data_IF_199204579234
#
_entry.id   IF_199204579234
#
_cell.length_a   1.000
_cell.length_b   1.000
_cell.length_c   1.000
_cell.angle_alpha   90.00
_cell.angle_beta   90.00
_cell.angle_gamma   90.00
#
_symmetry.space_group_name_H-M   'P 1'
#
loop_
_entity.id
_entity.type
_entity.pdbx_description
1 polymer ?
#
# COMPACT_ATOMS: atom_id res chain seq x y z
N UNK A 1 8.93 4.56 -14.08
CA UNK A 1 7.51 3.92 -13.42
C UNK A 1 8.44 3.95 -12.19
N UNK A 2 8.02 4.71 -11.05
CA UNK A 2 8.83 4.44 -9.77
C UNK A 2 8.14 3.04 -8.70
N UNK A 3 8.97 2.29 -9.10
CA UNK A 3 8.66 1.77 -7.39
C UNK A 3 8.64 1.76 -6.20
N UNK A 4 7.99 1.27 -5.52
CA UNK A 4 8.21 1.16 -3.19
C UNK A 4 8.26 0.02 -3.64
N UNK A 5 9.08 -0.23 -1.88
CA UNK A 5 8.81 -1.43 -1.34
C UNK A 5 7.73 -1.51 -0.63
N UNK A 6 7.30 -2.33 -0.45
CA UNK A 6 5.64 -2.63 0.38
C UNK A 6 6.32 -3.68 1.73
N UNK A 7 6.28 -3.04 2.84
CA UNK A 7 5.95 -4.79 3.63
C UNK A 7 4.80 -4.65 4.20
N UNK A 8 4.64 -5.68 4.35
CA UNK A 8 2.88 -5.63 4.73
C UNK A 8 2.88 -7.08 6.10
N UNK A 9 2.76 -6.48 7.22
CA UNK A 9 2.84 -7.58 8.79
C UNK A 9 1.48 -7.59 9.23
N UNK A 10 1.16 -8.53 9.45
CA UNK A 10 0.37 -9.09 10.39
C UNK A 10 1.07 -9.78 11.31
N UNK A 11 0.22 -10.40 12.49
CA UNK A 11 0.44 -11.05 13.83
C UNK A 11 1.48 -12.22 13.57
N UNK A 12 1.54 -13.35 12.53
CA UNK A 12 2.33 -14.39 12.34
C UNK A 12 3.02 -14.00 11.07
N UNK A 13 2.67 -13.17 10.15
CA UNK A 13 3.32 -13.10 8.67
C UNK A 13 3.84 -11.86 8.43
N UNK A 14 4.89 -11.73 7.72
CA UNK A 14 5.85 -10.54 6.86
C UNK A 14 5.98 -10.81 5.48
N UNK A 15 5.74 -9.88 4.92
CA UNK A 15 6.18 -10.39 3.10
C UNK A 15 6.52 -8.85 3.08
N UNK A 16 7.50 -9.11 1.69
CA UNK A 16 8.13 -7.69 1.29
C UNK A 16 8.39 -7.82 0.29
N UNK A 17 8.09 -7.10 -0.89
CA UNK A 17 7.81 -6.84 -2.76
C UNK A 17 7.82 -5.66 -3.04
N UNK A 18 7.97 -5.48 -4.25
CA UNK A 18 7.75 -4.33 -4.87
C UNK A 18 6.64 -4.01 -5.53
N UNK A 19 5.95 -2.86 -5.22
CA UNK A 19 4.63 -1.74 -6.04
C UNK A 19 5.39 -0.64 -7.22
N UNK A 20 4.65 -0.29 -7.81
CA UNK A 20 4.41 0.47 -8.65
C UNK A 20 4.07 1.56 -7.95
N UNK A 21 4.41 3.08 -7.79
CA UNK A 21 4.34 3.81 -6.75
C UNK A 21 3.08 4.48 -6.38
N UNK A 22 2.02 4.57 -8.01
CA UNK A 22 1.25 5.08 -7.90
C UNK A 22 0.03 4.06 -7.15
N UNK A 23 0.11 2.69 -7.07
CA UNK A 23 -0.63 2.19 -6.61
C UNK A 23 -0.85 1.81 -4.99
N UNK A 24 -0.77 3.13 -3.93
CA UNK A 24 -0.69 2.91 -2.59
C UNK A 24 -2.03 3.30 -2.49
N UNK A 25 -2.40 4.25 -2.96
CA UNK A 25 -4.10 4.59 -3.02
C UNK A 25 -4.76 3.54 -2.90
N UNK A 26 -4.35 2.55 -3.70
CA UNK A 26 -5.57 1.16 -3.91
C UNK A 26 -5.09 -0.02 -2.43
N UNK A 27 -4.15 0.10 -2.05
CA UNK A 27 -3.85 -0.65 -0.89
C UNK A 27 -4.32 0.54 0.35
N UNK A 28 -4.81 1.19 0.28
CA UNK A 28 -5.39 2.01 1.24
C UNK A 28 -6.73 1.98 1.03
N UNK A 29 -7.31 1.69 -0.27
CA UNK A 29 -8.71 1.78 -0.47
C UNK A 29 -9.37 0.25 -0.30
N UNK A 30 -8.26 -1.02 0.17
CA UNK A 30 -7.94 -2.17 -0.05
C UNK A 30 -8.30 -2.38 1.11
N UNK A 31 -7.73 -1.67 2.49
CA UNK A 31 -7.43 -1.69 4.13
C UNK A 31 -8.71 -0.89 4.23
N UNK A 32 -9.50 0.39 3.50
CA UNK A 32 -10.57 1.32 3.94
C UNK A 32 -11.89 0.08 3.73
N UNK A 33 -11.81 -1.06 2.81
CA UNK A 33 -12.88 -1.79 2.38
C UNK A 33 -12.48 -3.26 3.48
N UNK A 34 -11.82 -2.92 4.84
CA UNK A 34 -11.92 -4.37 5.44
C UNK A 34 -10.58 -5.42 5.68
N UNK A 35 -9.56 -4.79 4.67
CA UNK A 35 -8.34 -5.76 4.42
C UNK A 35 -7.61 -6.18 6.01
N UNK A 36 -8.08 -7.05 6.21
CA UNK A 36 -7.73 -6.96 7.71
C UNK A 36 -6.08 -8.34 8.11
N UNK A 37 -5.34 -8.21 7.20
CA UNK A 37 -4.26 -9.23 6.86
C UNK A 37 -4.11 -9.81 5.49
N UNK A 38 -2.77 -10.41 4.85
CA UNK A 38 -2.36 -11.00 3.75
C UNK A 38 -3.88 -11.69 2.95
N UNK A 39 -4.37 -12.77 3.61
CA UNK A 39 -5.16 -13.36 3.09
C UNK A 39 -6.48 -12.09 2.78
N UNK A 40 -6.91 -11.86 3.31
CA UNK A 40 -7.65 -10.69 3.06
C UNK A 40 -7.92 -9.57 2.24
N UNK A 41 -6.40 -9.24 2.04
CA UNK A 41 -5.99 -8.50 0.85
C UNK A 41 -6.03 -9.07 -0.21
N UNK A 42 -5.77 -10.12 -0.58
CA UNK A 42 -5.38 -11.01 -1.85
C UNK A 42 -7.13 -11.19 -2.20
N UNK A 43 -8.02 -11.12 -1.55
CA UNK A 43 -9.37 -11.46 -1.42
C UNK A 43 -10.02 -10.00 -2.16
N UNK A 44 -9.70 -9.06 -1.91
CA UNK A 44 -10.29 -7.76 -1.75
C UNK A 44 -9.14 -6.36 -2.44
N UNK A 45 -8.30 -6.94 -3.06
CA UNK A 45 -7.33 -6.51 -3.77
C UNK A 45 -7.95 -6.45 -5.28
N UNK A 46 -8.36 -7.94 -6.06
CA UNK A 46 -8.75 -8.37 -7.23
C UNK A 46 -9.71 -7.38 -8.15
N UNK A 47 -10.58 -7.61 -6.65
CA UNK A 47 -12.03 -6.27 -6.90
C UNK A 47 -11.66 -5.02 -7.20
N UNK A 48 -10.59 -4.64 -6.99
CA UNK A 48 -10.19 -3.01 -7.03
C UNK A 48 -9.14 -2.63 -8.43
N UNK A 49 -8.04 -3.87 -7.82
CA UNK A 49 -6.97 -3.84 -9.36
C UNK A 49 -6.75 -5.56 -9.50
N UNK A 50 -7.81 -6.74 -9.77
CA UNK A 50 -6.91 -7.77 -10.43
C UNK A 50 -5.42 -8.11 -11.15
N UNK A 51 -4.78 -7.14 -11.13
CA UNK A 51 -3.14 -7.35 -11.53
C UNK A 51 -2.29 -7.14 -10.44
N UNK A 52 -2.08 -6.06 -9.50
CA UNK A 52 -1.47 -5.67 -8.57
C UNK A 52 -1.23 -7.01 -7.40
N UNK A 53 -2.03 -7.51 -7.22
CA UNK A 53 -1.82 -8.79 -6.30
C UNK A 53 -0.45 -10.04 -6.74
N UNK A 54 -0.77 -10.35 -8.25
CA UNK A 54 0.09 -10.92 -9.53
C UNK A 54 1.53 -10.41 -9.23
N UNK A 55 1.62 -8.91 -9.36
CA UNK A 55 2.60 -8.19 -9.99
C UNK A 55 3.55 -7.83 -8.00
N UNK A 56 2.70 -7.99 -6.92
CA UNK A 56 3.15 -7.79 -5.99
C UNK A 56 4.18 -9.54 -5.82
N UNK A 57 3.63 -10.35 -6.04
CA UNK A 57 3.66 -11.66 -5.60
C UNK A 57 4.94 -12.25 -6.45
N UNK A 58 4.88 -11.47 -8.01
CA UNK A 58 6.02 -11.45 -8.86
C UNK A 58 7.24 -11.12 -8.30
N UNK A 59 7.17 -9.79 -8.05
CA UNK A 59 8.21 -9.23 -7.52
C UNK A 59 8.59 -8.97 -5.54
N UNK A 60 8.04 -10.45 -4.95
CA UNK A 60 8.59 -10.68 -3.27
C UNK A 60 9.96 -10.52 -3.16
N UNK A 61 10.48 -10.03 -2.44
CA UNK A 61 11.93 -9.57 -1.85
C UNK A 61 11.90 -10.80 -0.07
N UNK A 62 12.87 -11.75 -0.13
CA UNK A 62 12.93 -12.57 1.01
C UNK A 62 13.49 -11.62 1.85
N UNK A 63 14.69 -10.76 1.37
CA UNK A 63 15.36 -10.05 2.11
C UNK A 63 14.74 -8.34 2.44
N UNK A 64 13.99 -8.04 3.00
CA UNK A 64 13.64 -6.48 3.30
C UNK A 64 14.81 -6.01 4.04
N UNK A 65 15.39 -5.41 3.10
CA UNK A 65 16.16 -4.07 3.84
C UNK A 65 15.83 -3.18 4.09
N UNK A 66 15.75 -2.58 5.90
CA UNK A 66 14.67 -1.20 6.25
C UNK A 66 15.42 -0.31 5.88
N UNK A 67 17.47 -0.31 5.25
CA UNK A 67 17.92 0.85 4.80
C UNK A 67 17.27 1.72 4.11
N UNK A 68 16.68 2.59 4.38
CA UNK A 68 16.16 3.69 3.89
C UNK A 68 16.69 4.73 2.57
N UNK A 69 17.48 3.83 2.18
CA UNK A 69 18.19 4.47 0.65
C UNK A 69 17.88 4.06 -1.04
N UNK A 70 16.90 4.92 -1.32
CA UNK A 70 16.92 4.07 -2.76
C UNK A 70 14.69 4.29 -3.10
N UNK A 71 14.25 2.92 -3.00
CA UNK A 71 13.19 2.66 -3.10
C UNK A 71 12.22 3.40 -3.00
N UNK A 72 12.05 3.77 -1.83
CA UNK A 72 10.55 4.24 -0.85
C UNK A 72 10.38 3.12 -0.01
N UNK A 73 9.73 3.15 1.03
CA UNK A 73 9.51 2.14 1.66
C UNK A 73 7.94 2.63 2.51
N UNK A 74 7.04 1.94 2.24
CA UNK A 74 5.36 1.58 2.62
C UNK A 74 5.59 0.21 3.69
N UNK A 75 5.46 0.54 4.81
CA UNK A 75 4.87 -0.52 5.77
C UNK A 75 3.12 -0.37 6.15
N UNK A 76 2.91 -1.92 6.02
CA UNK A 76 1.36 -1.44 6.39
C UNK A 76 1.80 -3.15 7.70
N UNK A 77 0.97 -1.98 8.89
CA UNK A 77 0.88 -3.16 9.73
C UNK A 77 -0.14 -3.34 10.41
N UNK A 78 -1.04 -4.12 10.09
CA UNK A 78 -2.53 -4.99 10.54
C UNK A 78 -2.49 -4.72 12.13
N UNK A 79 -1.46 -5.69 13.06
CA UNK A 79 -1.60 -6.06 14.54
C UNK A 79 -1.62 -4.22 15.33
N UNK A 80 -1.22 -3.39 14.72
CA UNK A 80 -0.96 -2.35 15.65
C UNK A 80 -1.65 -1.17 14.38
N UNK A 81 -2.54 -1.63 13.85
CA UNK A 81 -3.22 -0.69 12.79
C UNK A 81 -2.55 0.80 12.17
N UNK A 82 -1.27 0.48 11.53
CA UNK A 82 -0.66 1.40 11.31
C UNK A 82 -0.05 1.34 10.38
N UNK A 83 0.42 2.26 8.99
CA UNK A 83 0.61 2.82 7.66
C UNK A 83 1.96 3.81 8.07
N UNK A 84 3.33 3.00 7.85
CA UNK A 84 4.41 3.78 7.78
C UNK A 84 4.70 4.28 6.51
N UNK A 85 5.18 5.64 6.26
CA UNK A 85 5.77 6.25 4.90
C UNK A 85 6.76 6.52 4.87
N UNK A 86 8.40 6.05 4.65
CA UNK A 86 9.47 6.57 4.40
C UNK A 86 9.95 7.39 3.11
N UNK A 87 8.79 7.92 2.02
CA UNK A 87 8.89 8.28 0.99
C UNK A 87 9.04 9.82 0.86
N UNK A 88 9.64 10.37 -0.19
CA UNK A 88 9.45 11.73 -0.21
C UNK A 88 9.05 12.73 -1.02
N UNK A 89 7.78 11.87 -1.99
CA UNK A 89 7.19 12.46 -2.96
C UNK A 89 6.00 11.90 -2.98
N UNK A 90 5.33 11.23 -1.94
CA UNK A 90 4.08 10.81 -1.86
C UNK A 90 3.08 10.89 -0.74
N UNK A 91 3.06 12.13 -0.08
CA UNK A 91 2.22 11.97 1.38
C UNK A 91 0.86 11.36 1.33
N UNK A 92 1.02 10.10 2.61
CA UNK A 92 -0.42 9.36 2.99
C UNK A 92 -1.43 10.73 3.41
N UNK A 93 -2.45 10.39 3.19
CA UNK A 93 -3.39 10.85 3.85
C UNK A 93 -5.09 9.95 4.03
N UNK A 94 -5.65 10.11 5.33
CA UNK A 94 -6.81 9.23 5.68
C UNK A 94 -7.80 9.42 4.88
N UNK A 95 -7.91 10.06 3.83
CA UNK A 95 -8.81 10.25 3.04
C UNK A 95 -8.63 10.30 1.54
N UNK A 96 -9.45 9.62 0.63
CA UNK A 96 -8.72 10.52 -0.65
C UNK A 96 -9.33 9.90 -1.76
N UNK A 97 -9.02 9.67 -3.04
CA UNK A 97 -9.16 9.20 -4.33
C UNK A 97 -8.03 8.06 -4.52
N UNK A 98 -8.44 6.56 -4.86
CA UNK A 98 -7.42 5.59 -5.65
C UNK A 98 -8.16 5.68 -7.28
N UNK A 99 -7.46 5.79 -7.88
CA UNK A 99 -7.58 5.26 -9.31
C UNK A 99 -7.54 4.00 -9.44
N UNK A 100 -7.99 3.68 -10.73
CA UNK A 100 -7.53 2.49 -11.33
C UNK A 100 -6.77 2.37 -12.25
N UNK A 101 -6.11 1.31 -12.48
CA UNK A 101 -4.88 1.08 -12.85
C UNK A 101 -5.26 -0.54 -13.25
N UNK A 102 -4.19 -1.02 -14.34
CA UNK A 102 -4.05 -2.58 -14.40
C UNK A 102 -2.90 -2.85 -14.41
N UNK A 103 -2.12 -2.54 -13.60
CA UNK A 103 -0.59 -2.42 -12.81
C UNK A 103 0.32 -1.68 -13.71
N UNK A 104 -0.11 -1.70 -15.19
CA UNK A 104 0.96 -1.03 -16.04
C UNK A 104 0.45 0.45 -16.35
N UNK A 105 -0.86 0.65 -16.23
CA UNK A 105 -1.88 2.22 -16.66
C UNK A 105 -2.18 2.09 -15.98
N UNK A 106 -3.08 3.84 -16.10
CA UNK A 106 -4.02 4.40 -15.49
C UNK A 106 -5.45 3.61 -16.47
N UNK A 107 -6.69 3.20 -15.78
CA UNK A 107 -7.60 3.02 -16.92
C UNK A 107 -8.57 4.04 -16.44
N UNK A 108 -9.47 4.50 -17.71
CA UNK A 108 -10.36 5.38 -17.38
C UNK A 108 -11.76 5.29 -16.71
N UNK A 109 -11.39 4.71 -15.99
CA UNK A 109 -12.14 4.71 -14.76
C UNK A 109 -12.63 5.35 -13.78
N UNK A 110 -14.17 6.00 -13.32
CA UNK A 110 -13.83 6.87 -11.44
C UNK A 110 -13.23 6.93 -10.64
N UNK A 111 -12.21 7.59 -10.53
CA UNK A 111 -11.45 7.74 -8.98
C UNK A 111 -12.81 7.22 -7.97
N UNK A 112 -11.93 5.86 -6.66
CA UNK A 112 -13.31 5.59 -6.09
C UNK A 112 -12.63 5.98 -4.66
N UNK A 113 -13.29 6.70 -3.61
CA UNK A 113 -13.10 7.44 -2.74
C UNK A 113 -12.98 6.55 -1.60
N UNK A 114 -11.92 6.43 -0.75
CA UNK A 114 -11.66 6.07 0.61
C UNK A 114 -11.36 6.88 1.17
N UNK A 115 -11.89 5.91 2.56
CA UNK A 115 -11.57 6.45 4.00
C UNK A 115 -11.08 5.36 4.81
N UNK A 116 -9.84 5.37 5.88
CA UNK A 116 -9.28 4.76 6.58
C UNK A 116 -10.42 4.72 8.52
N UNK A 117 -10.30 3.49 9.05
CA UNK A 117 -10.56 3.17 10.09
C UNK A 117 -10.40 4.91 10.81
N UNK A 118 -11.24 4.95 12.05
CA UNK A 118 -10.44 5.72 12.81
C UNK A 118 -9.02 5.19 13.93
N UNK A 119 -9.40 3.86 13.74
CA UNK A 119 -8.56 3.25 14.56
C UNK A 119 -6.94 3.22 13.99
N UNK A 120 -6.71 3.40 12.20
CA UNK A 120 -5.42 3.43 11.75
C UNK A 120 -4.61 4.52 12.29
N UNK A 121 -3.85 4.70 11.90
CA UNK A 121 -2.61 5.66 12.18
C UNK A 121 -1.74 5.60 10.76
N UNK A 122 -1.38 6.92 10.61
CA UNK A 122 -0.84 6.94 9.32
C UNK A 122 0.36 7.80 9.65
N UNK A 123 1.65 7.27 9.83
CA UNK A 123 3.37 8.15 9.84
C UNK A 123 3.75 8.36 8.70
N UNK A 124 3.48 9.76 8.58
CA UNK A 124 4.69 9.93 6.91
C UNK A 124 5.70 10.60 7.94
N UNK A 125 7.13 9.54 7.71
CA UNK A 125 8.09 10.27 7.90
C UNK A 125 9.26 11.22 7.51
N UNK A 126 8.55 11.77 5.90
CA UNK A 126 9.12 12.96 5.48
C UNK A 126 8.00 13.64 5.68
N UNK A 127 6.78 13.85 5.50
CA UNK A 127 5.85 14.99 5.81
C UNK A 127 5.15 14.74 7.06
N UNK A 128 6.23 15.80 7.86
CA UNK A 128 5.70 16.01 9.11
C UNK A 128 4.06 16.48 8.84
N UNK A 129 3.30 16.35 9.19
CA UNK A 129 2.00 16.79 9.26
C UNK A 129 1.86 17.98 10.51
N UNK A 130 2.16 19.70 9.79
CA UNK A 130 2.43 20.89 10.37
C UNK A 130 0.53 21.30 10.76
#
# INVERSE_FOLDING_TARGET
MSNLRLVLMDEKEAFSGLIPSHTVSTFLLAISKGAQGFSTLEEILPEIDSTLWGYFQSNLDPEPLLDGTGDGLLVINWEHCCIESFQQYLPLRENGFANSHNGKYSIEEPAISYRLGKDWKLLDHYFEEV
#
